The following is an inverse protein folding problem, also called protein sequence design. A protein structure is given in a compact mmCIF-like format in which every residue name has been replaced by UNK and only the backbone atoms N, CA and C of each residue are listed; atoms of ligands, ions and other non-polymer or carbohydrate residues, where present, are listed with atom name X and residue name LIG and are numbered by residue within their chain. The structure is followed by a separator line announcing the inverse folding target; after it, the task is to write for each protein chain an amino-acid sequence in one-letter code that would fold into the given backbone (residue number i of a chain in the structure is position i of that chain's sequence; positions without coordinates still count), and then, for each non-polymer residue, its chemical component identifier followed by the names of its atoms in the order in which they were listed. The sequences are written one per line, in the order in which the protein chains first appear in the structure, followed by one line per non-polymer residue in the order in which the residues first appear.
data_IF_359438885127
#
_entry.id   IF_359438885127
#
_cell.length_a   1.000
_cell.length_b   1.000
_cell.length_c   1.000
_cell.angle_alpha   90.00
_cell.angle_beta   90.00
_cell.angle_gamma   90.00
#
_symmetry.space_group_name_H-M   'P 1'
#
loop_
_entity.id
_entity.type
_entity.pdbx_description
1 polymer ?
#
# COMPACT_ATOMS: atom_id res chain seq x y z
N UNK A 1 6.43 -11.00 7.03
CA UNK A 1 6.78 -9.38 6.34
C UNK A 1 5.76 -8.33 7.39
N UNK A 2 6.28 -7.34 7.82
CA UNK A 2 5.88 -6.49 8.64
C UNK A 2 5.59 -5.10 8.16
N UNK A 3 3.97 -4.67 7.86
CA UNK A 3 3.80 -3.47 7.22
C UNK A 3 3.22 -2.17 7.78
N UNK A 4 3.45 -0.82 7.41
CA UNK A 4 2.27 -0.23 7.98
C UNK A 4 1.22 0.64 6.97
N UNK A 5 0.17 0.84 6.94
CA UNK A 5 -1.02 1.06 6.14
C UNK A 5 -1.48 2.47 5.95
N UNK A 6 -0.87 3.29 5.34
CA UNK A 6 -1.98 4.48 5.22
C UNK A 6 -3.37 4.33 4.55
N UNK A 7 -3.66 5.18 4.68
CA UNK A 7 -5.62 5.44 4.45
C UNK A 7 -5.66 4.87 3.29
N UNK A 8 -5.10 5.57 1.70
CA UNK A 8 -5.19 4.95 1.09
C UNK A 8 -5.37 3.97 0.13
N UNK A 9 -4.01 3.12 0.74
CA UNK A 9 -3.78 2.08 0.17
C UNK A 9 -5.58 0.88 0.84
N UNK A 10 -5.63 1.06 2.33
CA UNK A 10 -6.61 1.14 2.47
C UNK A 10 -8.19 0.74 1.73
N UNK A 11 -8.16 1.84 1.28
CA UNK A 11 -9.26 2.00 0.34
C UNK A 11 -9.34 1.32 -1.00
N UNK A 12 -8.53 1.79 -1.44
CA UNK A 12 -7.84 1.41 -2.81
C UNK A 12 -7.85 -0.53 -2.60
N UNK A 13 -7.70 -1.20 -1.92
CA UNK A 13 -7.68 -2.62 -1.53
C UNK A 13 -8.95 -3.26 -1.40
N UNK A 14 -9.82 -1.90 -0.47
CA UNK A 14 -11.33 -2.00 -0.26
C UNK A 14 -12.33 -2.33 -1.48
N UNK A 15 -11.91 -1.68 -2.46
CA UNK A 15 -12.76 -1.73 -3.77
C UNK A 15 -12.11 -2.22 -4.23
N UNK A 16 -11.29 -2.97 -4.49
CA UNK A 16 -10.88 -4.13 -5.67
C UNK A 16 -10.91 -5.67 -4.72
N UNK A 17 -11.69 -5.76 -3.35
CA UNK A 17 -12.07 -6.60 -3.04
C UNK A 17 -11.03 -7.33 -2.17
N UNK A 18 -9.42 -6.78 -2.03
CA UNK A 18 -8.12 -7.60 -1.85
C UNK A 18 -7.86 -6.81 -0.91
N UNK A 19 -7.90 -5.74 -0.03
CA UNK A 19 -7.81 -5.89 1.69
C UNK A 19 -7.51 -6.92 2.36
N UNK A 20 -8.74 -8.08 2.46
CA UNK A 20 -8.08 -9.14 3.32
C UNK A 20 -7.42 -10.11 2.61
N UNK A 21 -6.95 -10.27 1.60
CA UNK A 21 -5.82 -11.21 0.81
C UNK A 21 -4.75 -10.61 1.77
N UNK A 22 -4.49 -9.64 2.31
CA UNK A 22 -3.11 -9.14 3.24
C UNK A 22 -2.99 -10.26 3.84
N UNK A 23 -3.83 -10.89 4.64
CA UNK A 23 -3.60 -11.65 5.78
C UNK A 23 -3.30 -12.88 5.49
N UNK A 24 -3.62 -13.31 4.55
CA UNK A 24 -2.56 -14.50 4.11
C UNK A 24 -1.21 -14.31 3.82
N UNK A 25 -0.48 -13.47 4.01
CA UNK A 25 0.84 -13.44 3.19
C UNK A 25 1.58 -12.52 4.19
N UNK A 26 0.89 -11.72 4.55
CA UNK A 26 1.78 -10.93 5.82
C UNK A 26 1.11 -10.81 7.06
N UNK A 27 2.43 -10.84 7.65
CA UNK A 27 2.44 -11.48 9.45
C UNK A 27 1.83 -10.01 10.37
N UNK A 28 2.60 -9.44 9.98
CA UNK A 28 1.94 -7.99 11.08
C UNK A 28 1.49 -6.96 10.26
N UNK A 29 0.23 -5.94 10.33
CA UNK A 29 -0.14 -5.16 9.45
C UNK A 29 -0.88 -3.71 10.68
N UNK A 30 0.11 -2.92 10.43
CA UNK A 30 -0.46 -1.86 11.34
C UNK A 30 -0.56 -0.54 10.70
N UNK A 31 -1.51 0.35 11.25
CA UNK A 31 -1.96 1.40 10.73
C UNK A 31 -1.99 2.85 11.92
N UNK A 32 -2.07 3.92 11.59
CA UNK A 32 -1.85 5.06 12.49
C UNK A 32 -3.05 5.30 12.86
N UNK A 33 -3.10 6.17 14.06
CA UNK A 33 -4.64 6.33 14.25
C UNK A 33 -5.35 7.45 13.67
N UNK A 34 -4.26 8.20 12.62
CA UNK A 34 -5.37 9.51 11.78
C UNK A 34 -5.97 8.54 10.88
N UNK A 35 -5.56 7.05 10.49
CA UNK A 35 -6.56 6.26 9.66
C UNK A 35 -8.13 5.83 9.85
N UNK A 36 -8.51 5.71 10.93
CA UNK A 36 -9.79 5.27 11.95
C UNK A 36 -10.38 7.15 11.29
N UNK A 37 -9.91 8.04 11.33
CA UNK A 37 -10.81 9.02 11.07
C UNK A 37 -11.27 9.29 9.89
N UNK A 38 -9.94 8.89 9.34
CA UNK A 38 -9.88 9.36 7.33
C UNK A 38 -11.03 8.08 6.76
N UNK A 39 -10.94 6.90 7.46
CA UNK A 39 -11.83 5.85 6.64
C UNK A 39 -13.07 6.62 6.47
N UNK A 40 -13.73 6.97 7.13
CA UNK A 40 -14.85 7.16 7.34
C UNK A 40 -15.69 6.18 6.88
N UNK A 41 -16.32 5.86 5.82
CA UNK A 41 -17.51 4.73 5.57
C UNK A 41 -16.83 3.53 5.56
N UNK A 42 -15.56 3.03 5.47
CA UNK A 42 -14.98 2.09 5.24
C UNK A 42 -14.57 1.51 6.91
N UNK A 43 -14.81 0.10 6.66
CA UNK A 43 -14.03 -0.68 8.03
C UNK A 43 -13.17 -1.27 7.98
N UNK A 44 -12.47 -0.81 9.14
CA UNK A 44 -11.01 -1.22 9.39
C UNK A 44 -10.71 -2.52 9.80
N UNK A 45 -10.23 -3.89 8.99
CA UNK A 45 -10.19 -5.46 9.57
C UNK A 45 -9.92 -5.64 10.67
N UNK A 46 -10.56 -6.78 11.81
CA UNK A 46 -9.21 -6.63 12.69
C UNK A 46 -7.83 -7.51 12.71
N UNK A 47 -7.04 -7.24 11.61
CA UNK A 47 -5.87 -8.09 11.55
C UNK A 47 -5.31 -7.08 11.37
N UNK A 48 -5.83 -5.36 10.93
CA UNK A 48 -4.90 -4.45 11.24
C UNK A 48 -5.00 -3.91 12.00
N UNK A 49 -3.89 -3.87 13.27
CA UNK A 49 -3.52 -3.45 14.52
C UNK A 49 -3.74 -1.82 14.45
N UNK A 50 -4.08 -0.63 15.13
CA UNK A 50 -4.32 0.17 15.24
C UNK A 50 -2.96 0.46 16.45
N UNK A 51 -1.58 1.45 15.93
CA UNK A 51 -1.25 2.34 16.99
C UNK A 51 -1.28 3.52 17.38
N UNK A 52 -0.61 3.73 18.80
CA UNK A 52 -0.33 5.05 18.47
C UNK A 52 1.39 5.20 18.47
N UNK A 53 1.27 6.52 18.49
CA UNK A 53 2.97 6.92 18.26
C UNK A 53 3.30 7.07 19.48
N UNK A 54 4.35 7.39 19.61
CA UNK A 54 5.07 7.96 21.41
C UNK A 54 4.98 9.39 21.08
N UNK A 55 4.68 9.88 22.56
CA UNK A 55 4.86 11.40 22.85
C UNK A 55 5.91 12.16 21.78
N UNK A 56 7.14 11.78 21.42
CA UNK A 56 8.02 12.41 20.40
C UNK A 56 7.49 12.39 19.11
N UNK A 57 6.89 11.05 18.68
CA UNK A 57 7.25 10.65 17.11
C UNK A 57 5.66 11.91 17.08
N UNK A 58 4.49 11.98 18.37
CA UNK A 58 2.99 12.80 18.02
C UNK A 58 3.86 14.15 18.30
N UNK A 59 4.75 14.49 18.76
CA UNK A 59 5.11 16.16 18.94
C UNK A 59 5.90 16.35 17.56
N UNK A 60 6.72 15.31 16.80
CA UNK A 60 7.31 15.39 15.73
C UNK A 60 5.88 15.81 14.42
N UNK A 61 5.36 14.87 14.36
CA UNK A 61 3.97 15.22 13.40
C UNK A 61 3.20 16.11 13.72
N UNK A 62 2.97 17.06 14.47
CA UNK A 62 2.57 18.59 14.47
C UNK A 62 3.27 19.29 14.37
N UNK A 63 4.68 19.01 14.59
CA UNK A 63 5.50 20.40 13.74
C UNK A 63 6.13 20.26 12.76
N UNK A 64 5.57 19.02 12.16
CA UNK A 64 6.08 18.59 10.49
C UNK A 64 4.92 18.79 9.43
N UNK A 65 3.60 19.15 10.09
CA UNK A 65 2.43 19.59 9.27
C UNK A 65 2.66 20.40 8.16
N UNK A 66 2.03 20.04 6.73
CA UNK A 66 2.70 21.30 5.90
C UNK A 66 2.43 20.17 4.73
N UNK A 67 2.79 20.12 4.00
CA UNK A 67 2.82 19.28 2.33
C UNK A 67 2.24 18.11 2.81
N UNK A 68 3.04 17.22 3.78
CA UNK A 68 1.92 16.15 3.71
C UNK A 68 0.65 16.04 4.96
N UNK A 69 -0.20 15.40 4.71
CA UNK A 69 -1.15 15.31 5.74
C UNK A 69 -0.89 14.33 6.99
N UNK A 70 -1.55 14.47 7.82
CA UNK A 70 -1.39 14.17 9.16
C UNK A 70 -1.26 12.24 9.38
N UNK A 71 -2.55 12.03 8.50
CA UNK A 71 -2.18 10.58 8.20
C UNK A 71 -1.17 10.13 7.95
N UNK A 72 -0.34 10.52 6.65
CA UNK A 72 0.79 10.08 5.90
C UNK A 72 2.22 10.10 6.89
N UNK A 73 2.45 11.82 7.52
CA UNK A 73 3.09 11.75 8.69
C UNK A 73 2.68 10.44 9.99
N UNK A 74 1.41 10.04 10.37
CA UNK A 74 1.77 9.09 11.35
C UNK A 74 1.92 8.03 10.62
N UNK A 75 1.70 7.91 9.33
CA UNK A 75 2.14 6.22 8.95
C UNK A 75 3.76 6.24 8.90
N UNK A 76 4.28 7.15 8.29
CA UNK A 76 5.82 6.86 8.25
C UNK A 76 6.44 7.40 9.76
N UNK A 77 6.23 8.08 10.57
CA UNK A 77 6.74 8.09 12.29
C UNK A 77 6.50 6.26 12.55
N UNK A 78 5.10 5.93 12.60
CA UNK A 78 4.82 4.63 13.09
C UNK A 78 5.81 3.95 12.56
N UNK A 79 5.97 3.60 11.26
CA UNK A 79 7.41 2.71 10.23
C UNK A 79 8.07 3.12 10.98
N UNK A 80 8.82 4.14 11.97
CA UNK A 80 10.12 4.29 12.14
C UNK A 80 9.98 3.59 13.46
N UNK A 81 9.30 3.77 14.41
CA UNK A 81 8.94 2.99 15.76
C UNK A 81 8.65 1.70 15.80
N UNK A 82 8.23 1.16 15.01
CA UNK A 82 8.15 -0.34 14.83
C UNK A 82 8.98 -0.65 14.38
N UNK A 83 9.85 -0.47 13.58
CA UNK A 83 10.67 -0.78 12.53
C UNK A 83 10.25 -1.84 11.68
N UNK A 84 9.47 -1.47 10.91
CA UNK A 84 8.95 -1.82 9.57
C UNK A 84 9.22 -2.61 8.56
N UNK A 85 9.06 -3.48 7.58
CA UNK A 85 9.79 -4.17 6.02
C UNK A 85 9.40 -3.29 4.95
N UNK A 86 8.03 -2.58 5.55
CA UNK A 86 7.43 -1.57 4.19
C UNK A 86 6.48 -0.72 5.08
N UNK A 87 6.63 0.82 4.40
CA UNK A 87 6.16 1.67 4.64
C UNK A 87 4.57 1.68 3.50
N UNK A 88 3.44 1.08 2.99
CA UNK A 88 2.23 1.61 2.34
C UNK A 88 1.56 2.90 1.98
N UNK A 89 2.24 3.89 1.17
CA UNK A 89 2.03 5.14 0.81
C UNK A 89 2.10 5.24 -1.16
N UNK A 90 0.86 6.35 -0.90
CA UNK A 90 0.21 6.45 -2.68
C UNK A 90 0.87 7.29 -3.06
N UNK A 91 1.02 8.49 -1.67
CA UNK A 91 1.26 10.21 -2.33
C UNK A 91 2.91 10.01 -2.71
N UNK A 92 3.02 10.54 -3.62
CA UNK A 92 4.48 11.30 -4.31
C UNK A 92 5.47 11.89 -3.29
N UNK A 93 5.37 12.80 -2.56
CA UNK A 93 5.81 13.80 -1.57
C UNK A 93 5.65 12.44 -0.67
N UNK A 94 4.61 12.04 0.13
CA UNK A 94 5.03 11.18 1.31
C UNK A 94 5.89 9.66 0.99
N UNK A 95 6.11 9.39 0.07
CA UNK A 95 6.87 8.05 -0.36
C UNK A 95 8.32 8.78 -0.70
N UNK A 96 8.67 9.78 -1.16
CA UNK A 96 9.91 10.47 -0.96
C UNK A 96 10.52 10.81 0.29
N UNK A 97 9.63 10.84 1.16
CA UNK A 97 9.82 11.87 2.44
C UNK A 97 10.40 10.36 3.30
N UNK A 98 9.32 9.24 3.31
CA UNK A 98 10.09 8.14 3.76
C UNK A 98 11.35 6.89 3.28
N UNK A 99 11.66 7.62 1.65
CA UNK A 99 12.81 7.12 1.58
C UNK A 99 13.51 7.65 1.98
N UNK A 100 13.71 9.19 2.51
CA UNK A 100 14.59 9.88 2.82
C UNK A 100 15.14 9.54 4.19
N UNK A 101 13.85 8.74 4.86
CA UNK A 101 14.25 8.91 6.05
C UNK A 101 14.93 6.90 6.17
N UNK A 102 15.34 6.59 5.35
CA UNK A 102 15.56 5.21 5.08
C UNK A 102 14.38 4.08 5.34
N UNK A 103 13.00 4.28 4.95
CA UNK A 103 12.37 3.95 4.96
C UNK A 103 12.16 2.96 3.70
N UNK A 104 11.81 1.50 3.72
CA UNK A 104 11.47 0.92 2.16
C UNK A 104 10.28 1.27 2.35
N UNK A 105 9.73 1.71 0.93
CA UNK A 105 8.37 2.40 0.66
C UNK A 105 7.77 1.05 -0.61
N UNK A 106 6.27 1.10 -0.35
CA UNK A 106 5.58 0.45 -1.96
C UNK A 106 4.23 1.78 -2.04
N UNK A 107 2.99 1.63 -3.05
CA UNK A 107 1.87 2.06 -2.75
C UNK A 107 1.25 0.83 -3.05
N UNK A 108 -0.11 0.93 -3.56
CA UNK A 108 -1.13 0.23 -3.77
C UNK A 108 -0.89 -0.70 -4.80
N UNK A 109 0.03 -0.71 -5.64
CA UNK A 109 -0.02 -0.92 -7.01
C UNK A 109 1.11 -2.32 -6.24
N UNK A 110 2.12 -1.89 -5.54
CA UNK A 110 2.90 -2.73 -5.27
C UNK A 110 2.58 -4.13 -4.37
N UNK A 111 1.92 -3.35 -3.83
CA UNK A 111 1.30 -4.56 -2.52
C UNK A 111 0.00 -5.40 -3.89
N UNK A 112 -0.44 -4.81 -4.70
CA UNK A 112 -1.07 -6.00 -5.62
C UNK A 112 0.12 -6.77 -6.40
N UNK A 113 1.25 -6.50 -6.64
CA UNK A 113 1.98 -7.21 -7.01
C UNK A 113 2.79 -8.10 -6.33
N UNK A 114 2.66 -7.87 -5.11
CA UNK A 114 3.50 -8.39 -3.75
C UNK A 114 2.47 -10.00 -3.33
N UNK A 115 1.41 -9.60 -4.03
CA UNK A 115 0.22 -10.76 -3.60
C UNK A 115 0.09 -11.45 -4.75
N UNK A 116 0.75 -11.04 -5.75
CA UNK A 116 0.81 -12.18 -7.07
C UNK A 116 2.12 -12.64 -7.00
N UNK A 117 2.90 -12.18 -6.51
CA UNK A 117 4.43 -12.84 -6.31
C UNK A 117 4.36 -14.03 -5.32
N UNK A 118 3.48 -13.88 -4.39
CA UNK A 118 3.05 -14.97 -2.92
C UNK A 118 2.16 -16.02 -3.92
N UNK A 119 1.88 -15.75 -4.59
CA UNK A 119 0.46 -16.62 -5.56
C UNK A 119 -0.78 -16.41 -4.53
N UNK A 120 -0.94 -15.36 -3.91
CA UNK A 120 -2.36 -15.12 -3.52
C UNK A 120 -3.06 -14.70 -4.40
N UNK A 121 -2.45 -14.10 -5.43
CA UNK A 121 -3.47 -13.95 -6.75
C UNK A 121 -2.61 -13.95 -8.19
N UNK A 122 -3.20 -14.94 -9.00
CA UNK A 122 -2.62 -15.23 -10.41
C UNK A 122 -2.69 -13.78 -10.88
N UNK A 123 -1.79 -13.65 -12.25
CA UNK A 123 -1.29 -12.55 -13.06
C UNK A 123 -2.70 -11.71 -13.69
N UNK A 124 -3.45 -12.97 -14.35
CA UNK A 124 -4.80 -12.07 -14.76
C UNK A 124 -5.58 -11.01 -13.26
N UNK A 125 -5.53 -12.05 -12.21
CA UNK A 125 -6.61 -11.51 -11.37
C UNK A 125 -5.45 -10.47 -10.71
N UNK A 126 -4.50 -10.17 -10.23
CA UNK A 126 -3.93 -8.67 -10.30
C UNK A 126 -3.73 -7.44 -11.36
N UNK A 127 -3.67 -8.34 -13.20
CA UNK A 127 -3.90 -7.31 -13.88
C UNK A 127 -5.14 -6.56 -14.09
N UNK A 128 -6.30 -7.73 -13.64
CA UNK A 128 -7.60 -6.88 -13.86
C UNK A 128 -7.89 -5.99 -12.33
N UNK A 129 -7.61 -6.13 -11.36
CA UNK A 129 -7.31 -5.40 -9.87
C UNK A 129 -7.11 -4.22 -10.32
N UNK A 130 -5.60 -3.91 -11.10
CA UNK A 130 -4.92 -2.87 -11.23
C UNK A 130 -5.87 -1.97 -12.40
N UNK A 131 -6.46 -2.85 -13.27
CA UNK A 131 -7.51 -2.17 -14.64
C UNK A 131 -8.42 -1.84 -14.19
N UNK A 132 -8.81 -1.98 -12.61
CA UNK A 132 -10.48 -1.45 -12.15
C UNK A 132 -9.86 -0.01 -11.18
N UNK A 133 -8.98 -0.07 -10.85
CA UNK A 133 -8.52 0.70 -10.17
C UNK A 133 -8.19 1.91 -11.00
N UNK A 134 -7.42 2.10 -11.94
CA UNK A 134 -7.54 3.45 -12.67
C UNK A 134 -8.40 3.25 -13.65
N UNK A 135 -9.62 2.49 -14.41
CA UNK A 135 -10.42 2.68 -15.05
C UNK A 135 -12.02 3.07 -13.97
N UNK A 136 -11.91 2.59 -12.82
CA UNK A 136 -13.25 3.02 -12.40
C UNK A 136 -12.76 3.63 -10.89
N UNK A 137 -11.97 3.72 -10.25
CA UNK A 137 -11.68 3.99 -8.55
C UNK A 137 -10.48 5.62 -8.39
N UNK A 138 -10.39 5.99 -10.17
CA UNK A 138 -9.62 7.01 -10.21
C UNK A 138 -7.51 6.86 -9.91
N UNK A 139 -7.13 5.20 -9.83
CA UNK A 139 -5.87 5.29 -9.55
C UNK A 139 -5.75 5.99 -10.71
N UNK A 140 -4.14 7.20 -10.33
CA UNK A 140 -3.46 7.52 -11.55
C UNK A 140 -2.40 7.01 -12.08
N UNK A 141 -2.39 5.77 -13.00
CA UNK A 141 -0.50 5.50 -13.57
C UNK A 141 -0.39 5.85 -14.96
N UNK A 142 0.70 6.31 -15.38
CA UNK A 142 0.93 6.94 -16.66
C UNK A 142 0.97 5.39 -17.52
N UNK A 143 0.45 5.56 -18.68
CA UNK A 143 0.30 4.45 -19.89
C UNK A 143 1.37 3.81 -20.04
N UNK A 144 2.45 4.45 -19.48
CA UNK A 144 3.77 3.37 -20.32
C UNK A 144 4.08 2.83 -18.73
N UNK A 145 3.82 3.45 -17.25
CA UNK A 145 3.82 2.25 -16.14
C UNK A 145 2.51 1.14 -16.71
N UNK A 146 1.49 1.34 -16.52
CA UNK A 146 0.58 0.37 -17.23
C UNK A 146 1.18 -0.53 -18.28
N UNK A 147 1.59 -0.09 -19.22
CA UNK A 147 1.99 -1.55 -20.26
C UNK A 147 3.16 -2.22 -19.83
N UNK A 148 4.60 -1.74 -19.06
CA UNK A 148 5.12 -1.80 -17.80
C UNK A 148 4.57 -3.32 -17.34
N UNK A 149 3.62 -2.79 -16.64
CA UNK A 149 3.04 -3.73 -15.76
C UNK A 149 2.26 -4.52 -16.45
N UNK A 150 2.02 -4.81 -17.56
CA UNK A 150 0.52 -5.61 -18.24
C UNK A 150 2.01 -6.38 -18.82
N UNK A 151 2.88 -6.71 -19.25
CA UNK A 151 3.96 -6.96 -19.96
C UNK A 151 4.62 -7.52 -18.87
N UNK A 152 4.98 -7.34 -17.81
CA UNK A 152 5.04 -7.85 -16.33
C UNK A 152 4.53 -9.00 -16.09
N UNK A 153 2.84 -8.77 -15.64
CA UNK A 153 2.10 -9.90 -15.66
C UNK A 153 1.82 -10.41 -16.45
N UNK A 154 1.70 -10.39 -17.44
CA UNK A 154 0.34 -11.18 -18.63
C UNK A 154 1.88 -11.72 -19.63
N UNK A 155 3.14 -11.17 -19.82
CA UNK A 155 3.99 -11.50 -20.61
C UNK A 155 4.40 -13.20 -20.79
N UNK A 156 4.80 -13.28 -18.90
CA UNK A 156 5.23 -14.77 -18.15
C UNK A 156 4.21 -15.88 -19.38
N UNK A 157 3.03 -15.03 -19.16
CA UNK A 157 1.70 -16.67 -19.58
C UNK A 157 2.43 -17.00 -21.04
N UNK A 158 2.48 -15.57 -21.93
CA UNK A 158 3.00 -16.21 -23.24
C UNK A 158 4.18 -16.92 -23.61
N UNK A 159 5.27 -16.74 -22.44
CA UNK A 159 6.66 -17.35 -22.46
C UNK A 159 6.67 -19.25 -22.44
N UNK A 160 5.71 -18.89 -21.42
CA UNK A 160 5.11 -20.79 -21.29
C UNK A 160 4.65 -21.44 -22.04
N UNK A 161 3.76 -20.94 -22.87
CA UNK A 161 2.88 -21.42 -23.38
C UNK A 161 3.62 -22.19 -25.64
N UNK A 162 4.64 -21.14 -25.25
CA UNK A 162 6.20 -21.23 -26.44
C UNK A 162 7.11 -22.67 -26.13
N UNK A 163 6.76 -23.22 -24.64
CA UNK A 163 7.83 -24.04 -24.72
C UNK A 163 7.13 -25.77 -24.50
N UNK A 164 6.19 -25.84 -25.53
CA UNK A 164 5.70 -27.23 -25.76
C UNK A 164 5.57 -27.30 -27.32
#
# INVERSE_FOLDING_TARGET
VKIVLNTSPIIFLSKVNSLKLLADCIDDIYAPKAVIQELHEYTLPAFIKVRPLSATGEAYVQGALGRLHQGELEAIVLAQEIAVDYVVLDDLLARLKAQRLGLDVMGTLGLLLFLEKRSVLNAEQAWQKIQQLTEQHSMYLSPQLLQQIKIQLLGNIFNTDTQH
#
